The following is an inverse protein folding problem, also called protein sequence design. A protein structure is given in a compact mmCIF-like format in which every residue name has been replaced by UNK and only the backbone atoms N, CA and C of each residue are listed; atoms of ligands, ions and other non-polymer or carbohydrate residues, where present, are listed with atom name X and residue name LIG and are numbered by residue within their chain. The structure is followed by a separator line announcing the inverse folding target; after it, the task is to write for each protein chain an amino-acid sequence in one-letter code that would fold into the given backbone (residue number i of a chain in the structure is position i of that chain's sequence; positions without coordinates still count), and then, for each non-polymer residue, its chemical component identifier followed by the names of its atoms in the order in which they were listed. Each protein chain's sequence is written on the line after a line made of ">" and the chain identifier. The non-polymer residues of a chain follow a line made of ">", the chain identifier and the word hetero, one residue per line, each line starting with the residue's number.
data_IF_999538974853
#
_entry.id   IF_999538974853
#
_cell.length_a   1.000
_cell.length_b   1.000
_cell.length_c   1.000
_cell.angle_alpha   90.00
_cell.angle_beta   90.00
_cell.angle_gamma   90.00
#
_symmetry.space_group_name_H-M   'P 1'
#
loop_
_entity.id
_entity.type
_entity.pdbx_description
1 polymer ?
#
# COMPACT_ATOMS: atom_id res chain seq x y z
N UNK A 1 4.67 -17.66 -8.85
CA UNK A 1 5.09 -16.12 -8.62
C UNK A 1 5.39 -16.24 -6.93
N UNK A 2 6.37 -16.02 -6.26
CA UNK A 2 6.67 -16.35 -4.86
C UNK A 2 6.54 -14.79 -4.81
N UNK A 3 5.54 -14.04 -3.67
CA UNK A 3 5.46 -13.03 -3.46
C UNK A 3 7.09 -12.02 -2.15
N UNK A 4 8.09 -12.37 -2.87
CA UNK A 4 9.37 -11.98 -1.92
C UNK A 4 9.26 -10.66 -1.28
N UNK A 5 8.38 -9.40 -1.88
CA UNK A 5 8.36 -7.94 -1.14
C UNK A 5 7.10 -7.49 -1.05
N UNK A 6 6.63 -8.17 -0.03
CA UNK A 6 5.43 -7.20 0.52
C UNK A 6 4.97 -5.72 0.72
N UNK A 7 6.73 -5.10 0.87
CA UNK A 7 6.19 -4.19 1.04
C UNK A 7 6.52 -3.63 -0.24
N UNK A 8 7.02 -3.89 -1.16
CA UNK A 8 6.75 -3.18 -2.72
C UNK A 8 5.78 -3.70 -3.22
N UNK A 9 5.09 -4.97 -3.24
CA UNK A 9 3.84 -5.08 -3.53
C UNK A 9 2.82 -4.36 -3.04
N UNK A 10 2.64 -3.56 -2.34
CA UNK A 10 2.10 -2.53 -1.61
C UNK A 10 1.75 -1.38 -2.25
N UNK A 11 3.31 -0.51 -2.38
CA UNK A 11 3.10 0.44 -2.56
C UNK A 11 3.00 0.63 -4.01
N UNK A 12 3.40 -0.77 -4.77
CA UNK A 12 2.94 -0.67 -6.28
C UNK A 12 1.70 -0.32 -6.50
N UNK A 13 0.67 -1.38 -5.79
CA UNK A 13 -0.68 -1.51 -5.71
C UNK A 13 -1.06 -0.13 -5.42
N UNK A 14 -0.76 0.60 -4.43
CA UNK A 14 -1.05 2.18 -4.16
C UNK A 14 -1.19 3.16 -5.65
N UNK A 15 0.35 2.93 -6.06
CA UNK A 15 0.85 3.61 -7.02
C UNK A 15 -0.32 3.53 -8.31
N UNK A 16 -0.75 2.55 -8.45
CA UNK A 16 -1.52 1.74 -9.99
C UNK A 16 -2.77 2.19 -9.28
N UNK A 17 -3.17 2.00 -8.22
CA UNK A 17 -4.47 2.47 -7.70
C UNK A 17 -5.22 4.10 -8.09
N UNK A 18 -4.11 5.09 -7.51
CA UNK A 18 -3.68 5.83 -7.92
C UNK A 18 -4.10 6.73 -9.57
N UNK A 19 -3.03 6.22 -10.28
CA UNK A 19 -2.85 6.08 -11.65
C UNK A 19 -3.97 6.02 -12.53
N UNK A 20 -5.06 5.02 -11.54
CA UNK A 20 -6.28 5.18 -12.43
C UNK A 20 -7.50 5.44 -11.65
N UNK A 21 -7.48 6.11 -10.53
CA UNK A 21 -8.33 7.26 -10.02
C UNK A 21 -9.28 6.28 -8.77
N UNK A 22 -8.34 5.12 -8.76
CA UNK A 22 -9.49 4.16 -7.56
C UNK A 22 -9.75 5.02 -6.36
N UNK A 23 -10.62 4.90 -5.62
CA UNK A 23 -11.02 5.55 -4.67
C UNK A 23 -10.05 4.58 -3.41
N UNK A 24 -9.89 3.62 -3.36
CA UNK A 24 -9.61 2.61 -2.38
C UNK A 24 -8.83 1.41 -3.06
N UNK A 25 -7.99 0.52 -2.16
CA UNK A 25 -7.31 -0.70 -2.26
C UNK A 25 -7.01 -1.52 -1.30
N UNK A 26 -7.64 -2.75 -1.63
CA UNK A 26 -7.86 -3.91 -0.63
C UNK A 26 -6.45 -4.86 -0.80
N UNK A 27 -5.75 -5.05 0.28
CA UNK A 27 -4.68 -5.58 0.92
C UNK A 27 -4.56 -6.52 1.86
N UNK A 28 -3.65 -7.95 1.98
CA UNK A 28 -3.67 -8.33 3.48
C UNK A 28 -2.93 -7.79 4.33
N UNK A 29 -3.49 -7.46 5.75
CA UNK A 29 -2.86 -6.67 6.49
C UNK A 29 -1.53 -7.38 6.96
N UNK A 30 -0.60 -6.57 7.72
CA UNK A 30 0.45 -6.77 8.75
C UNK A 30 0.62 -5.78 9.51
N UNK A 31 1.65 -6.16 10.57
CA UNK A 31 1.62 -4.85 11.38
C UNK A 31 2.78 -4.18 11.00
N UNK A 32 3.43 -4.09 9.85
CA UNK A 32 4.36 -3.31 9.02
C UNK A 32 3.66 -2.55 8.05
N UNK A 33 2.83 -3.25 7.52
CA UNK A 33 1.87 -2.53 6.51
C UNK A 33 1.21 -1.45 6.87
N UNK A 34 0.24 -1.74 8.70
CA UNK A 34 -0.27 -0.63 9.10
C UNK A 34 0.48 0.24 9.68
N UNK A 35 1.51 0.48 10.09
CA UNK A 35 2.91 1.46 10.47
C UNK A 35 2.95 2.39 9.66
N UNK A 36 3.21 1.40 8.10
CA UNK A 36 3.40 2.42 6.80
C UNK A 36 2.31 3.34 6.53
N UNK A 37 1.16 2.77 6.28
CA UNK A 37 -0.37 3.22 6.06
C UNK A 37 -0.65 4.50 6.89
N UNK A 38 -0.22 4.11 8.40
CA UNK A 38 -0.31 5.35 9.22
C UNK A 38 0.61 6.49 8.90
N UNK A 39 1.89 6.27 8.97
CA UNK A 39 3.24 7.15 8.45
C UNK A 39 2.55 7.78 7.42
N UNK A 40 2.13 7.17 5.95
CA UNK A 40 1.19 8.03 5.16
C UNK A 40 0.36 9.15 5.23
N UNK A 41 -0.39 8.62 5.87
CA UNK A 41 -1.69 9.05 6.64
C UNK A 41 -1.21 10.60 6.92
N UNK A 42 -0.21 9.98 8.30
CA UNK A 42 0.40 11.35 8.94
C UNK A 42 0.97 12.32 8.31
N UNK A 43 1.36 12.14 7.56
CA UNK A 43 2.17 13.04 6.36
C UNK A 43 1.31 13.72 5.68
N UNK A 44 -0.12 13.33 5.41
CA UNK A 44 -0.82 13.69 4.06
C UNK A 44 -1.19 13.37 2.90
N UNK A 45 -0.31 11.88 2.35
CA UNK A 45 -0.63 11.15 1.63
C UNK A 45 -1.74 10.47 1.59
#
# INVERSE_FOLDING_TARGET
>A
MSMTDPIADMLTRIRNAQAVMKANVSMPSSNMKESIARVLKDEGY
#
